data_IF_347611213011
#
_entry.id   IF_347611213011
#
_cell.length_a   1.000
_cell.length_b   1.000
_cell.length_c   1.000
_cell.angle_alpha   90.00
_cell.angle_beta   90.00
_cell.angle_gamma   90.00
#
_symmetry.space_group_name_H-M   'P 1'
#
loop_
_entity.id
_entity.type
_entity.pdbx_description
1 polymer ?
#
# COMPACT_ATOMS: atom_id res chain seq x y z
N UNK A 1 0.36 23.39 4.22
CA UNK A 1 1.60 22.94 4.91
C UNK A 1 2.78 22.60 4.34
N UNK A 2 2.73 21.77 3.10
CA UNK A 2 3.73 21.81 2.16
C UNK A 2 4.94 22.66 1.78
N UNK A 3 3.61 23.92 1.25
CA UNK A 3 3.77 25.23 0.41
C UNK A 3 4.99 26.23 1.82
N UNK A 4 3.98 25.97 2.80
CA UNK A 4 4.72 26.71 4.10
C UNK A 4 5.85 26.29 4.55
N UNK A 5 5.63 25.03 4.49
CA UNK A 5 7.10 24.21 4.62
C UNK A 5 8.41 24.34 3.43
N UNK A 6 8.05 25.08 2.75
CA UNK A 6 9.37 25.61 1.38
C UNK A 6 9.27 24.46 0.03
N UNK A 7 8.12 23.37 0.65
CA UNK A 7 8.20 22.12 -0.66
C UNK A 7 7.94 22.65 -1.94
N UNK A 8 8.42 22.52 -3.23
CA UNK A 8 8.39 23.09 -4.55
C UNK A 8 7.80 22.20 -5.16
N UNK A 9 7.79 20.80 -4.99
CA UNK A 9 7.48 20.00 -5.79
C UNK A 9 6.85 18.23 -4.61
N UNK A 10 5.86 17.77 -5.33
CA UNK A 10 5.00 16.85 -4.40
C UNK A 10 5.33 15.69 -5.71
N UNK A 11 5.54 14.39 -5.14
CA UNK A 11 5.41 13.15 -5.73
C UNK A 11 4.43 12.24 -5.44
N UNK A 12 3.78 12.03 -5.79
CA UNK A 12 2.75 10.96 -4.71
C UNK A 12 3.13 9.93 -5.33
N UNK A 13 2.58 8.61 -4.42
CA UNK A 13 2.71 7.25 -4.85
C UNK A 13 1.79 6.19 -4.47
N UNK A 14 0.72 5.47 -5.72
CA UNK A 14 -0.15 4.85 -4.93
C UNK A 14 -1.41 5.88 -4.39
N UNK A 15 -1.71 7.12 -5.15
CA UNK A 15 -2.53 7.51 -4.84
C UNK A 15 -2.45 8.82 -5.78
N UNK A 16 -3.67 9.62 -5.69
CA UNK A 16 -3.26 11.22 -6.44
C UNK A 16 -4.11 10.63 -8.14
N UNK A 17 -4.36 9.77 -8.49
CA UNK A 17 -5.32 9.84 -9.71
C UNK A 17 -6.69 10.19 -9.00
N UNK A 18 -7.25 10.75 -8.53
CA UNK A 18 -8.51 10.65 -8.16
C UNK A 18 -8.55 12.09 -7.07
N UNK A 19 -7.51 12.98 -6.73
CA UNK A 19 -7.34 13.93 -6.06
C UNK A 19 -7.10 15.55 -6.89
N UNK A 20 -8.06 15.18 -7.84
CA UNK A 20 -8.01 16.43 -9.00
C UNK A 20 -7.97 17.80 -7.59
N UNK A 21 -8.78 17.62 -7.13
CA UNK A 21 -8.97 19.32 -5.76
C UNK A 21 -7.23 19.50 -5.42
N UNK A 22 -6.61 18.76 -4.52
CA UNK A 22 -5.67 18.53 -4.31
C UNK A 22 -4.77 19.06 -4.55
N UNK A 23 -4.09 18.42 -6.59
CA UNK A 23 -3.46 18.70 -6.96
C UNK A 23 -3.87 19.94 -7.43
N UNK A 24 -4.92 20.53 -8.00
CA UNK A 24 -5.44 22.10 -8.33
C UNK A 24 -4.86 23.05 -7.16
N UNK A 25 -5.20 22.55 -6.21
CA UNK A 25 -4.48 23.52 -5.20
C UNK A 25 -3.15 23.70 -4.71
N UNK A 26 -2.24 22.78 -5.38
CA UNK A 26 -0.88 22.77 -5.20
C UNK A 26 -0.33 23.66 -6.01
N UNK A 27 -0.91 23.16 -7.70
CA UNK A 27 -0.75 24.05 -8.39
C UNK A 27 -0.71 25.36 -8.49
N UNK A 28 -2.09 25.83 -7.95
CA UNK A 28 -2.52 27.49 -7.28
C UNK A 28 -1.10 28.05 -6.96
N UNK A 29 -0.06 27.05 -5.57
CA UNK A 29 0.62 27.75 -4.82
C UNK A 29 1.80 27.51 -5.82
N UNK A 30 2.08 27.25 -6.96
CA UNK A 30 3.03 27.08 -7.76
C UNK A 30 3.90 26.27 -7.73
N UNK A 31 3.14 24.62 -7.23
CA UNK A 31 4.41 23.41 -6.78
C UNK A 31 4.22 22.76 -8.31
N UNK A 32 5.27 22.09 -8.44
CA UNK A 32 5.16 20.97 -9.51
C UNK A 32 4.55 19.84 -8.84
N UNK A 33 3.76 18.80 -9.70
CA UNK A 33 3.38 17.98 -9.02
C UNK A 33 3.19 16.70 -10.21
N UNK A 34 3.53 15.69 -9.62
CA UNK A 34 3.55 14.26 -10.14
C UNK A 34 3.33 13.37 -9.82
N UNK A 35 2.32 12.68 -10.57
CA UNK A 35 1.13 11.88 -10.14
C UNK A 35 2.03 10.19 -10.28
N UNK A 36 2.22 9.27 -9.02
CA UNK A 36 2.48 8.07 -9.80
C UNK A 36 0.85 7.17 -9.05
N UNK A 37 -0.02 6.68 -10.02
CA UNK A 37 -0.43 6.01 -9.26
C UNK A 37 -1.11 4.55 -10.18
N UNK A 38 -1.95 3.48 -9.93
CA UNK A 38 -2.46 2.54 -10.39
C UNK A 38 -3.94 2.39 -10.36
N UNK A 39 -4.40 2.86 -9.42
CA UNK A 39 -5.74 3.11 -9.54
C UNK A 39 -6.70 3.25 -10.52
N UNK A 40 -8.39 2.72 -10.63
CA UNK A 40 -8.64 3.31 -11.79
C UNK A 40 -9.05 4.76 -11.95
N UNK A 41 -8.87 5.45 -13.05
CA UNK A 41 -9.23 6.16 -13.28
C UNK A 41 -10.48 6.54 -13.33
N UNK A 42 -11.32 7.96 -12.37
CA UNK A 42 -12.22 8.53 -11.98
C UNK A 42 -13.15 8.69 -13.44
N UNK A 43 -14.40 8.68 -13.95
CA UNK A 43 -14.98 9.22 -14.58
C UNK A 43 -16.57 9.78 -13.89
N UNK A 44 -16.80 10.78 -14.98
CA UNK A 44 -18.39 10.98 -14.97
C UNK A 44 -19.52 10.88 -15.98
N UNK A 45 -20.44 10.03 -15.87
CA UNK A 45 -21.39 9.48 -17.07
C UNK A 45 -22.04 11.18 -17.61
N UNK A 46 -21.64 11.30 -19.08
CA UNK A 46 -22.47 12.45 -19.72
C UNK A 46 -23.29 12.00 -20.62
N UNK A 47 -24.61 12.80 -21.17
CA UNK A 47 -25.02 12.62 -22.21
C UNK A 47 -24.52 11.78 -23.30
N UNK A 48 -22.99 12.34 -23.93
CA UNK A 48 -22.36 11.78 -24.38
C UNK A 48 -21.32 10.93 -24.42
N UNK A 49 -21.60 10.15 -23.50
CA UNK A 49 -20.77 8.88 -22.64
C UNK A 49 -19.92 8.92 -21.61
N UNK A 50 -18.70 8.21 -21.42
CA UNK A 50 -18.18 8.33 -19.96
C UNK A 50 -16.95 9.71 -20.46
N UNK A 51 -16.78 10.61 -19.64
CA UNK A 51 -15.74 11.41 -19.31
C UNK A 51 -14.45 11.09 -18.17
N UNK A 52 -13.55 10.67 -18.94
CA UNK A 52 -12.44 10.43 -17.36
C UNK A 52 -12.10 11.59 -17.08
N UNK A 53 -11.72 11.37 -15.88
CA UNK A 53 -11.22 12.77 -15.07
C UNK A 53 -9.50 12.46 -14.39
N UNK A 54 -9.24 13.00 -15.21
CA UNK A 54 -7.35 13.02 -15.38
C UNK A 54 -7.31 13.88 -14.42
N UNK A 55 -6.35 14.05 -13.00
CA UNK A 55 -5.86 15.36 -12.74
C UNK A 55 -5.20 16.25 -13.33
N UNK A 56 -5.18 17.54 -13.67
CA UNK A 56 -4.04 18.51 -14.03
C UNK A 56 -2.69 19.13 -13.24
N UNK A 57 -1.81 17.78 -13.03
CA UNK A 57 -0.93 17.39 -12.50
C UNK A 57 0.05 17.71 -13.32
N UNK A 58 1.26 17.85 -13.79
CA UNK A 58 2.71 18.57 -14.88
C UNK A 58 3.02 17.19 -15.30
N UNK A 59 2.55 16.01 -14.46
CA UNK A 59 3.16 14.69 -15.25
C UNK A 59 1.91 13.61 -14.41
N UNK A 60 1.41 12.86 -14.87
CA UNK A 60 0.56 11.76 -14.20
C UNK A 60 0.88 10.37 -15.06
N UNK A 61 1.55 9.49 -14.28
CA UNK A 61 1.95 7.73 -14.58
C UNK A 61 0.99 7.24 -13.83
N UNK A 62 -0.02 6.80 -14.84
CA UNK A 62 -0.70 5.64 -14.35
C UNK A 62 -0.96 4.53 -15.57
N UNK A 63 -0.61 3.29 -15.65
CA UNK A 63 -0.57 2.29 -16.47
C UNK A 63 -2.31 2.16 -17.24
N UNK A 64 -3.25 2.69 -16.65
CA UNK A 64 -4.72 2.74 -17.00
C UNK A 64 -5.32 4.00 -17.60
N UNK A 65 -4.28 4.80 -17.69
CA UNK A 65 -4.64 5.91 -19.09
C UNK A 65 -5.22 5.32 -19.91
N UNK A 66 -5.43 5.63 -20.85
CA UNK A 66 -6.66 5.22 -22.78
C UNK A 66 -5.13 5.29 -23.24
N UNK A 67 -4.40 6.13 -23.32
CA UNK A 67 -3.17 6.21 -23.86
C UNK A 67 -1.89 6.08 -23.88
N UNK A 68 -1.94 5.24 -22.69
CA UNK A 68 -0.78 4.52 -22.36
C UNK A 68 -0.45 3.05 -22.68
N UNK A 69 0.50 3.33 -23.66
CA UNK A 69 1.40 1.42 -24.16
C UNK A 69 1.57 0.66 -23.55
N UNK A 70 1.68 1.08 -22.08
CA UNK A 70 2.25 -0.11 -21.26
C UNK A 70 1.55 -1.26 -21.07
N UNK A 71 1.83 -2.04 -21.56
CA UNK A 71 0.93 -3.67 -21.42
C UNK A 71 0.38 -4.34 -20.25
N UNK A 72 1.21 -4.19 -19.28
CA UNK A 72 0.29 -4.64 -17.71
C UNK A 72 -0.31 -3.44 -17.31
N UNK A 73 -1.59 -3.74 -17.45
CA UNK A 73 -2.77 -2.54 -16.64
C UNK A 73 -2.39 -2.73 -14.95
N UNK A 74 -2.44 -3.63 -14.48
CA UNK A 74 -2.71 -4.71 -13.51
C UNK A 74 -1.24 -4.20 -12.61
N UNK A 75 -0.74 -3.50 -11.72
CA UNK A 75 0.92 -3.39 -11.41
C UNK A 75 0.59 -2.32 -10.39
N UNK A 76 0.90 -3.23 -8.93
CA UNK A 76 0.20 -1.97 -7.65
C UNK A 76 1.36 -0.29 -8.02
N UNK A 77 0.73 0.41 -7.13
CA UNK A 77 1.40 1.50 -7.31
C UNK A 77 2.92 1.35 -6.72
N UNK A 78 3.78 0.67 -6.10
CA UNK A 78 4.60 0.39 -5.68
C UNK A 78 5.26 0.22 -7.13
N UNK A 79 5.14 -0.82 -7.99
CA UNK A 79 5.70 -1.09 -9.04
C UNK A 79 5.56 0.18 -9.86
N UNK A 80 4.75 0.86 -10.09
CA UNK A 80 5.17 2.13 -10.46
C UNK A 80 5.92 3.03 -10.41
N UNK A 81 6.06 3.49 -9.14
CA UNK A 81 7.21 3.88 -8.79
C UNK A 81 8.51 2.92 -8.83
N UNK A 82 8.74 2.17 -8.65
CA UNK A 82 9.34 1.62 -8.94
C UNK A 82 10.41 1.55 -10.86
N UNK A 83 9.01 1.65 -11.49
CA UNK A 83 9.69 1.79 -13.01
C UNK A 83 9.75 3.45 -12.97
N UNK A 84 9.64 4.37 -12.47
CA UNK A 84 9.81 5.34 -12.11
C UNK A 84 11.26 5.49 -11.59
N UNK A 85 11.51 4.55 -10.73
CA UNK A 85 12.86 5.10 -9.82
C UNK A 85 14.09 4.46 -11.70
N UNK A 86 13.24 3.06 -11.88
CA UNK A 86 13.98 2.71 -12.71
C UNK A 86 14.49 3.64 -14.04
N UNK A 87 13.79 4.72 -14.96
CA UNK A 87 13.85 5.58 -15.82
C UNK A 87 14.81 6.19 -15.37
N UNK A 88 14.83 6.64 -14.09
CA UNK A 88 15.63 7.81 -13.25
C UNK A 88 17.19 7.68 -13.57
N UNK A 89 17.47 5.75 -12.68
CA UNK A 89 18.89 5.34 -12.60
C UNK A 89 19.27 5.14 -14.45
N UNK A 90 18.42 4.45 -14.68
CA UNK A 90 19.02 4.47 -15.99
C UNK A 90 19.53 5.83 -17.08
N UNK A 91 18.73 6.99 -16.92
CA UNK A 91 18.83 8.75 -16.97
C UNK A 91 20.08 9.05 -16.63
N UNK A 92 20.42 8.33 -15.52
CA UNK A 92 21.35 9.08 -14.52
C UNK A 92 23.05 8.29 -14.62
N UNK A 93 22.65 6.95 -15.60
CA UNK A 93 23.89 6.12 -15.70
C UNK A 93 24.28 5.60 -13.89
N UNK A 94 23.21 5.29 -13.13
CA UNK A 94 23.13 4.52 -11.89
C UNK A 94 23.38 3.00 -12.28
N UNK A 95 24.18 2.41 -11.28
CA UNK A 95 23.93 0.91 -11.25
C UNK A 95 22.70 0.39 -11.68
N UNK A 96 22.44 -0.54 -12.62
CA UNK A 96 21.21 -1.16 -12.29
C UNK A 96 21.14 -2.58 -10.75
N UNK A 97 22.04 -2.66 -10.74
CA UNK A 97 22.21 -3.49 -9.52
C UNK A 97 21.57 -2.95 -7.99
N UNK A 98 21.76 -1.58 -8.29
CA UNK A 98 20.76 -0.87 -7.29
C UNK A 98 19.15 -0.98 -7.25
N UNK A 99 19.12 -1.05 -8.68
CA UNK A 99 17.26 -1.25 -8.46
C UNK A 99 16.85 -2.08 -8.24
N UNK A 100 18.04 -2.70 -8.37
CA UNK A 100 16.85 -4.68 -7.92
C UNK A 100 16.86 -4.71 -6.12
N UNK A 101 16.98 -3.95 -5.13
CA UNK A 101 17.16 -3.73 -3.88
C UNK A 101 15.52 -3.30 -4.03
N UNK A 102 15.10 -2.41 -4.70
CA UNK A 102 13.67 -2.15 -4.94
C UNK A 102 12.87 -3.17 -5.21
N UNK A 103 13.20 -4.12 -5.78
CA UNK A 103 12.17 -5.60 -5.78
C UNK A 103 11.51 -5.70 -4.70
N UNK A 104 12.01 -5.89 -3.49
CA UNK A 104 11.79 -6.16 -2.29
C UNK A 104 10.31 -5.71 -1.57
N UNK A 105 10.60 -4.67 -1.77
CA UNK A 105 9.23 -3.97 -1.01
C UNK A 105 7.91 -3.73 -2.32
N UNK A 106 8.60 -4.06 -3.63
CA UNK A 106 7.57 -4.19 -4.71
C UNK A 106 7.12 -5.06 -4.79
N UNK A 107 7.77 -6.46 -4.57
CA UNK A 107 7.16 -8.03 -3.92
C UNK A 107 5.97 -7.60 -3.21
N UNK A 108 6.52 -7.15 -1.86
CA UNK A 108 5.61 -7.18 -0.59
C UNK A 108 4.21 -6.49 -1.15
N UNK A 109 4.22 -5.05 -1.84
CA UNK A 109 3.28 -4.76 -2.61
C UNK A 109 2.37 -5.32 -2.76
N UNK A 110 3.20 -5.90 -4.31
CA UNK A 110 2.29 -6.80 -5.37
C UNK A 110 1.39 -7.64 -4.72
N UNK A 111 2.53 -8.54 -3.62
CA UNK A 111 1.13 -9.38 -2.88
C UNK A 111 0.16 -8.78 -2.00
N UNK A 112 0.52 -7.45 -1.06
CA UNK A 112 -0.01 -6.96 -0.27
C UNK A 112 -1.77 -6.41 -0.46
N UNK A 113 -1.26 -5.61 -2.04
CA UNK A 113 -2.57 -5.05 -2.98
C UNK A 113 -3.40 -6.14 -3.45
N UNK A 114 -3.07 -7.36 -3.16
CA UNK A 114 -3.55 -8.67 -3.86
C UNK A 114 -4.09 -8.61 -5.40
N UNK A 115 -2.84 -8.08 -6.46
CA UNK A 115 -2.22 -8.00 -7.74
C UNK A 115 -2.42 -9.26 -7.96
N UNK A 116 -2.71 -9.77 -8.85
CA UNK A 116 -2.94 -10.74 -10.25
C UNK A 116 -1.02 -11.30 -10.22
N UNK A 117 -1.10 -12.44 -9.78
CA UNK A 117 0.59 -13.22 -9.89
C UNK A 117 0.72 -13.81 -11.24
N UNK A 118 0.33 -13.04 -12.46
CA UNK A 118 0.70 -13.72 -13.81
C UNK A 118 2.00 -12.65 -14.30
N UNK A 119 2.67 -13.06 -15.33
CA UNK A 119 3.39 -12.09 -16.19
C UNK A 119 4.46 -11.79 -15.34
N UNK A 120 4.35 -10.25 -15.64
CA UNK A 120 5.17 -9.36 -14.63
C UNK A 120 5.18 -9.83 -13.00
N UNK A 121 4.24 -9.46 -12.75
CA UNK A 121 3.65 -9.54 -11.16
C UNK A 121 4.59 -10.68 -10.78
N UNK A 122 4.31 -12.17 -11.32
CA UNK A 122 4.95 -13.35 -10.63
C UNK A 122 6.39 -12.74 -10.90
N UNK A 123 6.86 -12.48 -12.08
CA UNK A 123 8.21 -11.54 -11.77
C UNK A 123 8.95 -11.21 -10.66
N UNK A 124 8.44 -10.43 -10.82
CA UNK A 124 8.95 -9.51 -9.49
C UNK A 124 8.72 -10.11 -7.98
N UNK A 125 7.60 -10.47 -7.82
CA UNK A 125 6.86 -11.24 -6.30
C UNK A 125 8.36 -12.30 -6.14
N UNK A 126 8.59 -13.45 -7.46
CA UNK A 126 9.51 -14.42 -7.19
C UNK A 126 10.75 -14.15 -6.82
N UNK A 127 11.08 -12.67 -7.84
CA UNK A 127 12.24 -12.30 -6.74
C UNK A 127 12.66 -11.18 -5.83
N UNK A 128 11.62 -10.95 -5.62
CA UNK A 128 11.48 -9.94 -4.45
C UNK A 128 11.51 -10.99 -3.09
N UNK A 129 10.91 -11.70 -3.13
CA UNK A 129 10.62 -12.84 -2.03
C UNK A 129 11.73 -14.04 -2.04
N UNK A 130 12.61 -14.19 -3.22
CA UNK A 130 13.68 -14.83 -2.94
C UNK A 130 15.03 -13.90 -2.97
N UNK A 131 14.89 -12.78 -2.63
CA UNK A 131 15.80 -11.92 -1.39
C UNK A 131 15.18 -11.61 -0.27
N UNK A 132 14.24 -11.52 0.39
CA UNK A 132 13.80 -10.99 1.66
C UNK A 132 14.43 -11.77 2.60
N UNK A 133 14.52 -13.39 2.79
CA UNK A 133 15.38 -14.17 3.76
C UNK A 133 16.50 -13.48 3.86
N UNK A 134 17.50 -12.15 3.13
CA UNK A 134 19.00 -12.11 3.03
C UNK A 134 18.78 -10.73 2.91
N UNK A 135 17.44 -10.06 2.75
CA UNK A 135 17.47 -8.48 2.57
C UNK A 135 18.26 -7.69 3.67
N UNK A 136 18.85 -6.66 2.60
CA UNK A 136 19.91 -5.37 3.27
C UNK A 136 18.79 -4.46 4.11
N UNK A 137 17.57 -4.10 3.42
CA UNK A 137 16.56 -3.14 4.18
C UNK A 137 16.78 -3.69 5.58
N UNK A 138 16.67 -3.19 6.52
CA UNK A 138 16.55 -2.89 8.36
C UNK A 138 15.17 -3.41 9.01
N UNK A 139 14.32 -3.16 8.13
CA UNK A 139 12.62 -3.13 8.63
C UNK A 139 12.32 -4.03 8.44
N UNK A 140 12.73 -4.81 7.18
CA UNK A 140 12.13 -6.11 6.94
C UNK A 140 13.10 -7.13 7.32
N UNK A 141 14.04 -6.87 7.69
CA UNK A 141 15.05 -7.70 7.95
C UNK A 141 14.00 -8.37 9.59
N UNK A 142 14.00 -6.86 10.61
CA UNK A 142 13.30 -7.07 11.46
C UNK A 142 12.01 -7.41 12.23
N UNK A 143 11.26 -7.06 10.82
CA UNK A 143 9.80 -7.80 11.10
C UNK A 143 9.59 -9.54 10.79
N UNK A 144 10.75 -9.65 9.99
CA UNK A 144 10.61 -10.99 9.44
C UNK A 144 10.99 -12.39 10.41
N UNK A 145 12.33 -11.41 11.83
CA UNK A 145 12.96 -11.56 12.98
C UNK A 145 11.80 -12.25 13.84
N UNK A 146 10.92 -10.69 14.70
CA UNK A 146 9.61 -10.41 15.06
C UNK A 146 8.80 -11.27 15.19
N UNK A 147 8.63 -11.71 13.40
CA UNK A 147 7.27 -12.63 13.31
C UNK A 147 7.80 -14.24 13.24
N UNK A 148 9.15 -14.61 14.05
CA UNK A 148 9.66 -16.02 14.27
C UNK A 148 10.30 -16.28 13.01
N UNK A 149 9.93 -15.48 11.88
CA UNK A 149 10.52 -16.31 10.23
C UNK A 149 12.00 -16.03 9.58
N UNK A 150 12.77 -15.93 11.06
CA UNK A 150 14.55 -15.52 10.89
C UNK A 150 14.58 -17.13 9.93
N UNK A 151 15.37 -16.72 8.91
CA UNK A 151 16.21 -18.38 8.30
C UNK A 151 15.05 -19.32 7.13
N UNK A 152 14.26 -18.44 7.38
CA UNK A 152 13.00 -19.35 6.92
C UNK A 152 12.83 -18.47 5.37
N UNK A 153 12.02 -19.50 4.06
CA UNK A 153 11.85 -19.20 3.24
C UNK A 153 10.72 -18.43 3.25
N UNK A 154 10.36 -17.21 2.43
CA UNK A 154 8.99 -16.35 2.43
C UNK A 154 8.85 -16.61 1.54
N UNK A 155 7.50 -16.61 1.74
CA UNK A 155 6.59 -16.80 0.60
C UNK A 155 5.39 -15.84 0.56
N UNK A 156 4.48 -15.82 -0.38
CA UNK A 156 3.44 -14.76 -0.54
C UNK A 156 2.87 -14.99 0.50
N UNK A 157 2.34 -16.22 1.03
CA UNK A 157 1.65 -16.43 2.00
C UNK A 157 2.04 -15.84 3.38
N UNK A 158 3.32 -15.78 3.59
CA UNK A 158 3.85 -14.85 4.71
C UNK A 158 3.54 -13.05 4.14
N UNK A 159 4.30 -12.68 3.49
CA UNK A 159 3.48 -11.54 2.96
C UNK A 159 2.37 -11.09 3.37
N UNK A 160 1.18 -11.66 2.78
CA UNK A 160 -0.09 -11.37 2.88
C UNK A 160 -0.33 -11.58 4.00
N UNK A 161 -0.50 -12.69 4.84
CA UNK A 161 -1.07 -13.31 5.89
C UNK A 161 -0.48 -12.88 7.37
N UNK A 162 1.12 -12.40 7.51
CA UNK A 162 1.75 -12.04 8.83
C UNK A 162 2.73 -10.63 8.15
N UNK A 163 3.80 -10.67 7.48
CA UNK A 163 4.26 -9.23 7.19
C UNK A 163 3.25 -8.18 6.98
N UNK A 164 2.31 -8.13 5.79
CA UNK A 164 1.90 -6.99 5.53
C UNK A 164 0.27 -6.48 6.32
N UNK A 165 -0.08 -7.76 7.05
CA UNK A 165 -1.26 -7.27 8.32
C UNK A 165 -0.48 -6.40 9.42
N UNK A 166 1.12 -6.90 9.76
CA UNK A 166 1.79 -6.06 10.75
C UNK A 166 1.54 -4.38 10.22
N UNK A 167 2.16 -4.37 8.94
CA UNK A 167 1.90 -2.80 8.22
C UNK A 167 1.27 -2.40 8.11
N UNK A 168 0.00 -3.12 8.05
CA UNK A 168 -1.41 -2.50 7.71
C UNK A 168 -2.15 -2.12 9.07
N UNK A 169 -1.23 -2.81 9.83
CA UNK A 169 -1.98 -2.15 11.94
C UNK A 169 -1.69 -1.23 11.78
N UNK A 170 -0.89 -0.38 11.59
CA UNK A 170 -0.18 0.73 11.38
C UNK A 170 -0.97 2.14 11.17
N UNK A 171 -1.78 1.66 10.03
CA UNK A 171 -2.37 2.85 9.56
C UNK A 171 -3.82 2.83 9.71
N UNK A 172 -4.32 1.50 10.37
CA UNK A 172 -5.95 1.33 11.00
C UNK A 172 -5.73 1.83 12.22
N UNK A 173 -5.09 1.17 12.99
CA UNK A 173 -5.27 1.65 14.65
C UNK A 173 -4.25 3.10 15.35
N UNK A 174 -3.46 3.69 14.24
CA UNK A 174 -2.43 4.43 14.75
C UNK A 174 -2.30 5.28 13.58
N UNK A 175 -1.00 5.46 13.01
CA UNK A 175 -0.58 6.45 11.87
C UNK A 175 0.14 5.12 10.81
N UNK A 176 0.09 5.83 9.62
CA UNK A 176 0.91 4.73 8.29
C UNK A 176 2.63 4.96 8.50
N UNK A 177 2.73 6.03 9.29
CA UNK A 177 4.15 6.61 9.19
C UNK A 177 4.60 5.49 10.14
N UNK A 178 4.74 5.23 10.92
CA UNK A 178 5.43 4.33 11.48
C UNK A 178 6.05 2.68 10.77
N UNK A 179 4.76 1.98 10.15
CA UNK A 179 5.33 1.43 9.42
C UNK A 179 6.66 1.72 8.41
N UNK A 180 6.33 2.98 7.60
CA UNK A 180 7.61 3.66 6.62
C UNK A 180 8.49 3.97 7.81
N UNK A 181 8.56 4.46 8.38
CA UNK A 181 9.47 4.87 9.50
C UNK A 181 10.33 2.91 9.86
N UNK A 182 9.43 2.27 10.11
CA UNK A 182 10.61 1.11 9.78
C UNK A 182 10.88 0.37 8.75
N UNK A 183 10.50 0.85 8.01
CA UNK A 183 10.76 0.34 6.20
C UNK A 183 11.96 1.16 5.96
N UNK A 184 11.97 2.36 6.12
CA UNK A 184 13.21 3.66 5.61
C UNK A 184 14.45 3.80 6.83
N UNK A 185 14.41 2.94 8.30
CA UNK A 185 15.41 3.07 8.84
C UNK A 185 16.83 2.15 8.52
N UNK A 186 17.57 2.74 9.01
CA UNK A 186 18.93 1.87 8.99
C UNK A 186 19.54 1.46 10.08
N UNK A 187 18.86 2.30 11.30
CA UNK A 187 19.42 1.39 12.75
C UNK A 187 18.57 0.45 13.55
N UNK A 188 19.50 -0.35 13.25
CA UNK A 188 18.75 -1.95 13.62
C UNK A 188 18.34 -2.47 14.80
N UNK A 189 18.55 -1.56 15.61
CA UNK A 189 18.37 -1.89 16.73
C UNK A 189 16.40 -0.93 16.64
N UNK A 190 16.84 0.38 16.17
CA UNK A 190 15.19 1.36 16.25
C UNK A 190 13.79 -0.21 15.46
N UNK A 191 15.15 -0.49 14.41
CA UNK A 191 14.06 -1.64 13.40
C UNK A 191 13.33 -2.72 14.71
N UNK A 192 14.31 -3.35 15.44
CA UNK A 192 13.73 -4.49 16.10
C UNK A 192 12.48 -3.70 17.05
N UNK A 193 12.95 -2.65 17.56
CA UNK A 193 11.98 -1.76 18.22
C UNK A 193 10.65 -1.80 17.29
N UNK A 194 10.33 -1.07 16.25
CA UNK A 194 9.63 -0.86 15.83
C UNK A 194 8.82 -1.86 14.93
N UNK A 195 9.75 -2.91 14.58
CA UNK A 195 8.83 -3.76 14.14
C UNK A 195 7.92 -5.22 15.12
N UNK A 196 8.80 -4.94 16.84
CA UNK A 196 8.14 -5.13 17.77
C UNK A 196 7.00 -4.86 18.11
N UNK A 197 6.65 -3.44 18.00
CA UNK A 197 5.77 -2.53 18.02
C UNK A 197 4.53 -3.07 16.97
N UNK A 198 4.65 -2.94 16.12
CA UNK A 198 3.84 -3.19 14.75
C UNK A 198 2.90 -4.23 15.01
N UNK A 199 3.82 -6.03 15.22
CA UNK A 199 3.62 -7.19 15.31
C UNK A 199 2.47 -6.99 16.44
N UNK A 200 2.31 -6.48 17.89
CA UNK A 200 1.64 -6.27 19.28
C UNK A 200 1.07 -4.99 18.78
N UNK A 201 0.35 -4.49 17.65
CA UNK A 201 -0.58 -3.39 17.01
C UNK A 201 -1.16 -4.46 16.32
N UNK A 202 -0.85 -5.46 15.77
CA UNK A 202 -1.06 -6.60 14.68
C UNK A 202 -2.06 -7.23 15.10
N UNK A 203 -1.31 -7.54 16.75
CA UNK A 203 -2.15 -8.82 17.46
C UNK A 203 -3.53 -7.81 18.17
N UNK A 204 -3.17 -6.61 18.54
CA UNK A 204 -4.54 -6.01 19.03
C UNK A 204 -5.78 -5.58 18.24
N UNK A 205 -5.26 -5.33 16.56
CA UNK A 205 -6.23 -5.25 15.67
C UNK A 205 -6.78 -6.72 15.53
N UNK A 206 -6.31 -8.00 15.75
CA UNK A 206 -6.45 -9.23 15.71
C UNK A 206 -7.38 -9.75 16.68
N UNK A 207 -7.51 -9.32 18.12
CA UNK A 207 -8.35 -9.20 19.21
C UNK A 207 -9.56 -8.47 19.20
N UNK A 208 -9.22 -7.03 18.79
CA UNK A 208 -11.18 -6.14 18.39
C UNK A 208 -11.52 -6.55 17.14
N UNK A 209 -10.80 -7.42 15.88
CA UNK A 209 -12.04 -7.82 14.75
C UNK A 209 -12.26 -9.04 15.34
N UNK A 210 -11.46 -9.98 16.15
CA UNK A 210 -12.14 -11.34 16.98
C UNK A 210 -13.46 -10.82 18.27
N UNK A 211 -13.17 -10.06 18.79
CA UNK A 211 -14.62 -9.13 19.29
C UNK A 211 -15.50 -8.77 18.83
N UNK A 212 -15.70 -8.11 17.82
CA UNK A 212 -16.46 -7.56 16.86
C UNK A 212 -17.37 -8.38 16.14
N UNK A 213 -16.42 -9.44 15.83
CA UNK A 213 -17.18 -10.46 14.89
C UNK A 213 -18.35 -11.57 15.72
N UNK A 214 -17.82 -11.49 17.25
CA UNK A 214 -18.59 -12.39 18.60
C UNK A 214 -19.80 -11.47 18.44
N UNK A 215 -19.13 -9.36 18.53
CA UNK A 215 -21.08 -9.27 19.10
C UNK A 215 -21.65 -8.98 18.06
N UNK A 216 -20.61 -8.86 16.32
CA UNK A 216 -22.18 -8.75 15.36
C UNK A 216 -22.84 -10.36 15.50
N UNK A 217 -22.45 -11.40 15.96
CA UNK A 217 -22.90 -12.95 15.73
C UNK A 217 -24.38 -12.41 16.94
N UNK A 218 -23.78 -11.81 17.60
CA UNK A 218 -24.40 -12.02 18.93
C UNK A 218 -25.85 -11.55 18.56
N UNK A 219 -25.80 -9.99 18.21
CA UNK A 219 -26.54 -9.11 17.58
C UNK A 219 -27.88 -9.64 16.95
N UNK A 220 -26.77 -10.26 15.63
CA UNK A 220 -28.16 -11.34 14.69
C UNK A 220 -29.04 -12.22 15.26
N UNK A 221 -28.46 -12.99 15.88
CA UNK A 221 -29.26 -13.92 16.87
C UNK A 221 -30.21 -13.42 17.45
N UNK A 222 -29.58 -12.59 18.39
CA UNK A 222 -30.83 -11.81 19.49
C UNK A 222 -31.72 -11.00 19.13
N UNK A 223 -31.80 -10.69 17.48
CA UNK A 223 -32.49 -9.56 16.99
C UNK A 223 -33.22 -10.04 15.60
N UNK A 224 -33.31 -11.76 15.91
CA UNK A 224 -33.55 -13.29 15.03
C UNK A 224 -33.34 -12.66 13.30
N UNK A 225 -31.92 -12.05 13.12
CA UNK A 225 -31.84 -11.58 11.46
C UNK A 225 -31.24 -12.51 10.83
N UNK A 226 -31.04 -13.88 11.29
CA UNK A 226 -30.09 -15.18 10.97
C UNK A 226 -30.86 -15.55 9.17
N UNK A 227 -31.74 -15.31 9.28
CA UNK A 227 -32.91 -15.47 8.03
C UNK A 227 -32.82 -14.33 7.01
N UNK A 228 -32.38 -13.59 6.81
CA UNK A 228 -32.65 -11.97 6.44
C UNK A 228 -31.33 -12.51 5.27
N UNK A 229 -31.87 -12.09 4.10
CA UNK A 229 -30.81 -11.94 2.63
C UNK A 229 -29.94 -10.63 3.07
N UNK A 230 -30.21 -9.87 3.68
CA UNK A 230 -28.99 -8.49 3.86
C UNK A 230 -28.57 -8.05 5.26
N UNK A 231 -27.47 -8.76 6.01
CA UNK A 231 -27.57 -8.27 7.66
C UNK A 231 -26.73 -6.72 7.37
N UNK A 232 -27.47 -5.95 8.37
CA UNK A 232 -26.65 -4.41 8.31
C UNK A 232 -26.80 -4.72 10.28
N UNK A 233 -25.53 -4.59 10.41
CA UNK A 233 -25.24 -4.32 12.16
C UNK A 233 -24.69 -3.55 12.01
N UNK A 234 -24.99 -2.58 13.25
CA UNK A 234 -24.75 -1.39 13.74
C UNK A 234 -23.70 -1.73 15.23
N UNK A 235 -22.90 -0.83 15.07
CA UNK A 235 -21.63 -1.13 16.34
C UNK A 235 -21.10 0.02 16.97
N UNK A 236 -21.42 1.08 17.73
CA UNK A 236 -21.08 2.26 18.05
C UNK A 236 -20.19 2.37 18.75
N UNK A 237 -19.24 1.77 19.33
CA UNK A 237 -18.21 1.78 19.60
C UNK A 237 -16.84 1.44 19.30
N UNK A 238 -17.15 0.82 17.79
CA UNK A 238 -16.09 0.20 16.83
C UNK A 238 -15.41 0.98 16.30
N UNK A 239 -13.94 1.10 15.91
CA UNK A 239 -13.14 1.96 15.43
C UNK A 239 -13.35 1.34 13.39
N UNK A 240 -13.85 2.79 12.80
CA UNK A 240 -14.59 2.13 11.54
C UNK A 240 -13.39 1.83 10.62
N UNK A 241 -12.14 2.07 10.60
CA UNK A 241 -11.26 1.15 9.71
C UNK A 241 -11.02 -0.36 10.26
N UNK A 242 -12.26 -0.73 11.23
CA UNK A 242 -12.00 -1.94 11.70
C UNK A 242 -13.60 -2.55 10.77
N UNK A 243 -14.32 -2.24 10.41
CA UNK A 243 -15.28 -2.34 9.78
C UNK A 243 -15.06 -3.47 8.17
N UNK A 244 -14.49 -3.00 7.60
CA UNK A 244 -13.92 -4.12 6.56
C UNK A 244 -13.50 -5.11 6.62
N UNK A 245 -12.86 -5.26 8.31
CA UNK A 245 -12.53 -6.82 8.59
C UNK A 245 -13.17 -8.05 9.64
N UNK A 246 -14.34 -7.09 10.43
CA UNK A 246 -15.13 -7.72 10.95
C UNK A 246 -16.45 -8.81 9.97
#
# INVERSE_FOLDING_TARGET
KASEDGIDTIITCDNGIAASAEIQQAKEKGMTVIVTDHHEIPYRDTDKGREWIVPEADVVINPKQSDCPYPNKNICGAVVAWKLIWALYETYGIDRNEILEFSEPAAVATVGDVMDLQGENRIIVKEGLRRLPTTKNQGFRALIEANGLGGERITAYHVGFVLGPCINASGRLDTAARALRLLCTEDADRAAKEAGDLVALNQSRKAMTEKGREEAERIIESQGLSSDRVLVVYLPEWHESLAGII
#
